data_IF_769617958914
#
_entry.id   IF_769617958914
#
_cell.length_a   1.000
_cell.length_b   1.000
_cell.length_c   1.000
_cell.angle_alpha   90.00
_cell.angle_beta   90.00
_cell.angle_gamma   90.00
#
_symmetry.space_group_name_H-M   'P 1'
#
loop_
_entity.id
_entity.type
_entity.pdbx_description
1 polymer ?
#
# COMPACT_ATOMS: atom_id res chain seq x y z
N UNK A 1 5.10 10.84 26.29
CA UNK A 1 4.92 10.19 24.98
C UNK A 1 4.59 10.76 23.69
N UNK A 2 6.12 10.80 22.59
CA UNK A 2 5.88 11.86 21.20
C UNK A 2 4.37 10.65 20.48
N UNK A 3 3.56 11.13 20.24
CA UNK A 3 2.53 10.96 19.26
C UNK A 3 3.35 10.88 17.91
N UNK A 4 2.63 10.20 16.73
CA UNK A 4 2.85 9.51 15.41
C UNK A 4 2.84 10.50 14.32
N UNK A 5 2.23 11.57 14.71
CA UNK A 5 2.28 12.95 13.87
C UNK A 5 3.42 13.48 14.31
N UNK A 6 4.01 13.96 15.46
CA UNK A 6 5.40 14.44 15.87
C UNK A 6 6.57 13.38 15.72
N UNK A 7 6.13 12.52 15.54
CA UNK A 7 7.48 11.30 15.38
C UNK A 7 7.83 11.21 13.85
N UNK A 8 6.71 11.59 12.32
CA UNK A 8 6.20 11.43 11.00
C UNK A 8 5.63 11.99 10.67
N UNK A 9 6.51 13.48 11.09
CA UNK A 9 5.72 14.84 10.52
C UNK A 9 5.91 14.86 8.74
N UNK A 10 6.51 14.27 8.32
CA UNK A 10 6.04 14.16 7.00
C UNK A 10 4.74 13.26 6.12
N UNK A 11 4.89 12.13 6.74
CA UNK A 11 3.78 10.87 6.44
C UNK A 11 2.27 11.29 6.92
N UNK A 12 2.18 12.43 7.73
CA UNK A 12 1.01 12.81 8.29
C UNK A 12 0.52 14.42 7.95
N UNK A 13 1.76 15.34 7.43
CA UNK A 13 1.49 16.30 6.45
C UNK A 13 0.70 16.25 5.49
N UNK A 14 -0.50 17.46 4.93
CA UNK A 14 -1.39 17.18 3.95
C UNK A 14 -0.19 17.39 2.38
N UNK A 15 -0.76 16.22 1.39
CA UNK A 15 0.22 16.22 0.65
C UNK A 15 -1.28 16.41 -0.63
N UNK A 16 -0.26 16.77 -1.99
CA UNK A 16 -1.14 16.68 -3.12
C UNK A 16 -0.53 15.28 -4.41
N UNK A 17 -1.73 14.71 -4.82
CA UNK A 17 -1.24 13.84 -5.38
C UNK A 17 -1.63 14.27 -6.94
N UNK A 18 -0.56 14.38 -7.84
CA UNK A 18 -0.82 15.11 -9.55
C UNK A 18 -1.73 14.29 -10.14
N UNK A 19 -1.32 13.16 -10.30
CA UNK A 19 -1.50 11.70 -11.05
C UNK A 19 -3.23 11.67 -10.91
N UNK A 20 -3.85 11.94 -9.40
CA UNK A 20 -5.07 11.28 -9.18
C UNK A 20 -5.71 12.80 -8.87
N UNK A 21 -5.30 13.51 -8.97
CA UNK A 21 -5.68 15.04 -8.33
C UNK A 21 -6.63 14.90 -7.08
N UNK A 22 -5.53 14.35 -5.80
CA UNK A 22 -6.36 14.17 -4.62
C UNK A 22 -5.54 14.77 -3.79
N UNK A 23 -6.29 15.48 -3.03
CA UNK A 23 -5.89 15.92 -1.83
C UNK A 23 -5.43 15.51 -0.54
N UNK A 24 -4.43 14.65 -0.03
CA UNK A 24 -4.18 13.71 0.91
C UNK A 24 -3.84 13.98 1.86
N UNK A 25 -4.17 12.89 3.50
CA UNK A 25 -3.90 13.20 4.29
C UNK A 25 -3.55 11.91 4.95
N UNK A 26 -2.60 11.50 5.89
CA UNK A 26 -2.70 10.18 6.34
C UNK A 26 -3.37 9.99 8.12
N UNK A 27 -3.76 8.82 8.24
CA UNK A 27 -4.63 8.75 9.48
C UNK A 27 -3.91 7.60 9.66
N UNK A 28 -3.75 7.54 11.01
CA UNK A 28 -4.30 5.87 11.56
C UNK A 28 -5.73 5.27 12.54
N UNK A 29 -6.67 6.01 12.15
CA UNK A 29 -8.21 5.64 12.32
C UNK A 29 -8.29 4.68 11.06
N UNK A 30 -9.31 3.60 11.32
CA UNK A 30 -9.55 2.51 10.55
C UNK A 30 -11.26 3.50 9.65
N UNK A 31 -11.10 3.63 8.18
CA UNK A 31 -12.06 3.98 7.92
C UNK A 31 -13.53 2.97 7.72
N UNK A 32 -14.67 3.80 7.56
CA UNK A 32 -15.32 2.79 7.09
C UNK A 32 -15.11 1.58 5.47
N UNK A 33 -15.79 0.46 5.65
CA UNK A 33 -14.77 -0.68 4.73
C UNK A 33 -15.81 -0.17 3.15
N UNK A 34 -16.74 0.33 2.95
CA UNK A 34 -16.90 1.41 1.90
C UNK A 34 -16.69 2.61 1.75
N UNK A 35 -15.33 2.78 1.62
CA UNK A 35 -14.48 4.13 1.50
C UNK A 35 -13.33 3.24 1.23
N UNK A 36 -13.37 2.07 1.14
CA UNK A 36 -11.55 1.91 1.13
C UNK A 36 -11.57 1.01 -0.26
N UNK A 37 -11.01 2.35 -1.38
CA UNK A 37 -10.90 2.08 -3.04
C UNK A 37 -9.25 1.39 -3.08
N UNK A 38 -8.21 1.41 -2.14
CA UNK A 38 -7.15 0.22 -2.04
C UNK A 38 -6.75 0.00 -0.97
N UNK A 39 -5.87 -1.62 -1.47
CA UNK A 39 -4.71 -1.75 -0.18
C UNK A 39 -3.65 -2.55 -0.42
N UNK A 40 -2.78 -2.18 0.14
CA UNK A 40 -1.04 -1.65 -0.24
C UNK A 40 -0.71 -2.90 1.29
N UNK A 41 0.39 -3.78 1.17
CA UNK A 41 0.03 -4.72 2.32
C UNK A 41 1.95 -4.85 2.31
N UNK A 42 2.47 -4.65 3.50
CA UNK A 42 3.66 -4.60 4.01
C UNK A 42 4.11 -6.52 4.24
N UNK A 43 4.36 -6.70 2.66
CA UNK A 43 4.20 -8.60 3.36
C UNK A 43 5.56 -9.02 3.62
N UNK A 44 5.01 -9.68 5.19
CA UNK A 44 6.28 -9.76 6.12
C UNK A 44 6.61 -11.29 6.10
N UNK A 45 7.92 -11.58 5.38
CA UNK A 45 8.45 -13.26 5.88
C UNK A 45 9.82 -12.92 6.47
N UNK A 46 10.16 -14.34 6.75
CA UNK A 46 11.23 -14.08 7.47
C UNK A 46 12.62 -13.67 7.04
N UNK A 47 12.64 -13.29 5.63
CA UNK A 47 13.76 -12.44 5.39
C UNK A 47 13.60 -11.05 5.22
N UNK A 48 12.37 -10.44 5.73
CA UNK A 48 12.25 -9.21 5.55
C UNK A 48 11.06 -8.53 5.03
N UNK A 49 10.84 -7.62 4.48
CA UNK A 49 9.43 -6.96 3.87
C UNK A 49 9.85 -7.48 2.63
N UNK A 50 8.49 -7.72 1.44
CA UNK A 50 8.29 -7.51 0.04
C UNK A 50 8.13 -6.43 0.00
N UNK A 51 8.93 -6.03 -1.18
CA UNK A 51 8.77 -4.94 -2.39
C UNK A 51 8.99 -5.56 -3.91
N UNK A 52 8.54 -4.81 -4.44
CA UNK A 52 8.34 -4.54 -6.04
C UNK A 52 8.81 -3.52 -6.84
N UNK A 53 9.30 -3.86 -7.91
CA UNK A 53 9.39 -2.88 -9.48
C UNK A 53 8.46 -3.36 -10.55
N UNK A 54 8.26 -2.35 -11.00
CA UNK A 54 7.67 -2.22 -12.00
C UNK A 54 8.55 -2.02 -13.23
N UNK A 55 7.78 -1.76 -14.84
CA UNK A 55 8.49 -1.96 -15.88
C UNK A 55 8.65 0.25 -16.20
N UNK A 56 7.77 0.34 -15.91
CA UNK A 56 7.78 2.17 -16.05
C UNK A 56 9.14 2.54 -14.67
N UNK A 57 10.01 1.56 -13.92
CA UNK A 57 10.57 2.13 -12.90
C UNK A 57 10.23 2.44 -11.53
N UNK A 58 8.88 2.53 -10.62
CA UNK A 58 8.21 2.51 -9.95
C UNK A 58 8.78 1.43 -8.31
N UNK A 59 8.78 1.83 -7.31
CA UNK A 59 9.35 1.20 -7.00
C UNK A 59 8.48 1.16 -5.61
N UNK A 60 7.07 0.07 -5.07
CA UNK A 60 5.94 -0.05 -4.24
C UNK A 60 6.43 -1.30 -3.45
N UNK A 61 5.00 -1.14 -2.23
CA UNK A 61 4.83 -2.41 -1.52
C UNK A 61 3.50 -3.02 -2.70
N UNK A 62 3.22 -4.44 -2.37
CA UNK A 62 2.31 -5.13 -2.98
C UNK A 62 1.15 -4.47 -2.70
N UNK A 63 0.01 -4.55 -3.97
CA UNK A 63 -1.33 -3.70 -3.48
C UNK A 63 -1.89 -3.19 -5.24
N UNK A 64 -3.36 -2.66 -4.81
CA UNK A 64 -4.38 -2.07 -5.96
C UNK A 64 -4.97 -1.87 -5.49
N UNK A 65 -6.20 -1.87 -6.51
CA UNK A 65 -7.31 -1.18 -6.47
C UNK A 65 -8.80 -2.65 -6.24
N UNK A 66 -9.27 -1.95 -5.07
CA UNK A 66 -10.27 -2.87 -4.92
C UNK A 66 -11.43 -3.18 -6.02
N UNK A 67 -11.50 -4.48 -6.42
CA UNK A 67 -12.87 -4.80 -7.48
C UNK A 67 -13.85 -4.62 -6.77
N UNK A 68 -15.54 -4.84 -7.55
CA UNK A 68 -16.44 -4.77 -7.29
C UNK A 68 -16.58 -5.25 -5.84
N UNK A 69 -17.61 -5.15 -5.03
CA UNK A 69 -18.21 -6.02 -4.07
C UNK A 69 -16.58 -7.29 -3.74
N UNK A 70 -15.34 -6.85 -3.96
CA UNK A 70 -14.45 -7.35 -3.31
C UNK A 70 -14.30 -7.05 -1.95
N UNK A 71 -14.06 -7.85 -0.47
CA UNK A 71 -13.80 -7.88 0.10
C UNK A 71 -12.12 -7.30 0.64
N UNK A 72 -12.37 -6.65 1.65
CA UNK A 72 -10.42 -5.97 2.09
C UNK A 72 -9.88 -7.56 1.73
N UNK A 73 -9.54 -8.51 2.39
CA UNK A 73 -8.70 -9.96 2.31
C UNK A 73 -8.47 -10.09 0.48
N UNK A 74 -9.50 -10.12 0.08
CA UNK A 74 -9.63 -10.57 -1.18
C UNK A 74 -8.60 -10.06 -1.84
N UNK A 75 -8.84 -8.68 -1.81
CA UNK A 75 -8.30 -7.96 -2.48
C UNK A 75 -6.70 -7.74 -2.27
N UNK A 76 -6.33 -7.88 -1.06
CA UNK A 76 -5.00 -7.96 -0.52
C UNK A 76 -4.06 -9.65 -1.26
N UNK A 77 -5.41 -10.11 -1.31
CA UNK A 77 -4.52 -11.61 -1.54
C UNK A 77 -4.60 -11.61 -3.49
N UNK A 78 -5.45 -11.22 -3.56
CA UNK A 78 -5.36 -10.84 -5.54
C UNK A 78 -4.16 -9.95 -5.77
N UNK A 79 -4.44 -9.24 -5.50
CA UNK A 79 -2.71 -8.08 -5.96
C UNK A 79 -1.88 -8.89 -5.15
N UNK A 80 -1.30 -9.36 -4.06
CA UNK A 80 -0.22 -10.41 -3.52
C UNK A 80 0.22 -11.24 -4.69
N UNK A 81 -0.76 -12.17 -4.93
CA UNK A 81 -0.61 -12.76 -6.09
C UNK A 81 -0.11 -12.51 -7.40
N UNK A 82 -0.88 -11.50 -7.69
CA UNK A 82 -0.97 -10.52 -8.85
C UNK A 82 0.86 -9.95 -9.05
N UNK A 83 1.43 -9.58 -8.35
CA UNK A 83 2.21 -8.34 -7.86
C UNK A 83 3.39 -9.21 -7.62
N UNK A 84 3.52 -10.27 -6.66
CA UNK A 84 4.45 -10.67 -5.97
C UNK A 84 4.84 -12.15 -6.07
N UNK A 85 3.57 -12.76 -6.72
CA UNK A 85 3.55 -14.20 -6.32
C UNK A 85 3.39 -14.58 -5.14
N UNK A 86 2.88 -13.48 -4.07
CA UNK A 86 2.53 -14.20 -2.91
C UNK A 86 1.62 -14.52 -2.42
N UNK A 87 1.24 -15.51 -1.24
CA UNK A 87 0.47 -15.98 -0.44
C UNK A 87 0.27 -15.67 1.27
N UNK A 88 -1.02 -14.45 1.62
CA UNK A 88 -0.66 -14.55 2.80
C UNK A 88 -1.21 -15.82 3.76
N UNK A 89 -0.31 -15.79 5.06
CA UNK A 89 -0.44 -16.73 5.92
C UNK A 89 -0.63 -16.29 7.39
N UNK A 90 -0.90 -15.56 7.17
CA UNK A 90 -1.56 -14.80 8.61
C UNK A 90 -3.02 -13.43 8.51
N UNK A 91 -2.78 -13.34 9.82
CA UNK A 91 -4.15 -12.09 9.62
C UNK A 91 -3.36 -10.83 9.23
N UNK A 92 -4.26 -9.68 8.55
CA UNK A 92 -3.89 -8.41 7.98
C UNK A 92 -4.23 -7.76 9.32
N UNK A 93 -3.11 -6.83 9.35
CA UNK A 93 -2.35 -6.30 10.98
C UNK A 93 -2.72 -4.69 10.40
N UNK A 94 -3.60 -3.49 11.35
CA UNK A 94 -3.73 -2.25 10.64
C UNK A 94 -2.33 -1.45 10.91
N UNK A 95 -2.47 -0.37 10.12
CA UNK A 95 -1.11 0.45 10.15
C UNK A 95 -1.78 1.50 10.39
N UNK A 96 -2.58 2.22 8.68
CA UNK A 96 -2.98 3.31 8.32
C UNK A 96 -3.65 3.34 7.19
N UNK A 97 -4.09 4.34 6.92
CA UNK A 97 -4.29 4.81 5.30
C UNK A 97 -4.22 6.56 4.87
N UNK A 98 -3.94 6.81 3.69
CA UNK A 98 -4.04 8.02 2.81
C UNK A 98 -5.65 7.95 2.66
N UNK A 99 -6.05 8.84 3.59
CA UNK A 99 -7.15 9.60 3.17
C UNK A 99 -7.22 10.12 1.63
N UNK A 100 -7.75 10.55 0.98
CA UNK A 100 -7.84 10.92 -0.65
C UNK A 100 -9.24 11.95 -0.74
N UNK A 101 -9.73 13.08 -0.59
CA UNK A 101 -10.16 14.09 -1.07
C UNK A 101 -10.07 14.11 -2.73
N UNK A 102 -11.28 13.67 -3.12
CA UNK A 102 -11.17 13.90 -4.59
C UNK A 102 -11.79 15.32 -5.78
N UNK A 103 -10.52 15.71 -6.04
CA UNK A 103 -11.11 17.45 -6.89
C UNK A 103 -12.09 16.76 -8.03
N UNK A 104 -11.48 15.58 -9.08
CA UNK A 104 -12.37 15.07 -10.26
C UNK A 104 -13.99 15.71 -10.14
N UNK A 105 -14.58 15.72 -10.55
CA UNK A 105 -16.19 15.37 -10.72
C UNK A 105 -16.65 14.44 -10.38
N UNK A 106 -16.18 12.99 -10.81
CA UNK A 106 -16.30 11.77 -10.65
C UNK A 106 -15.26 10.78 -10.16
N UNK A 107 -15.64 9.52 -9.67
CA UNK A 107 -14.83 8.36 -9.54
C UNK A 107 -13.80 8.18 -10.86
N UNK A 108 -12.42 7.29 -10.38
CA UNK A 108 -11.59 6.98 -11.37
C UNK A 108 -12.65 5.51 -11.77
N UNK A 109 -13.32 5.05 -10.89
CA UNK A 109 -13.33 3.81 -11.34
C UNK A 109 -15.29 3.88 -11.23
N UNK A 110 -16.49 3.42 -11.31
CA UNK A 110 -17.84 3.77 -11.28
C UNK A 110 -17.82 3.17 -10.15
N UNK A 111 -17.59 1.77 -9.24
CA UNK A 111 -17.78 1.46 -8.05
C UNK A 111 -17.13 1.55 -6.70
N UNK A 112 -16.12 2.71 -7.00
CA UNK A 112 -15.49 3.33 -6.30
C UNK A 112 -15.62 4.73 -5.69
N UNK A 113 -15.34 4.42 -4.38
CA UNK A 113 -15.70 5.29 -3.58
C UNK A 113 -15.53 7.26 -4.30
N UNK A 114 -16.29 8.08 -4.00
CA UNK A 114 -16.13 9.25 -4.73
C UNK A 114 -17.33 10.27 -3.14
N UNK A 115 -16.78 11.99 -3.08
CA UNK A 115 -15.97 12.63 -3.47
C UNK A 115 -14.69 12.13 -2.66
N UNK A 116 -14.35 10.93 -1.61
CA UNK A 116 -13.83 10.60 -0.51
C UNK A 116 -13.26 9.37 -1.28
N UNK A 117 -12.13 8.48 -0.64
CA UNK A 117 -11.60 7.63 -0.89
C UNK A 117 -10.55 7.10 0.64
N UNK A 118 -9.85 6.01 0.40
CA UNK A 118 -8.60 5.51 1.54
C UNK A 118 -8.10 4.52 0.88
N UNK A 119 -6.86 4.94 0.66
CA UNK A 119 -5.95 3.82 0.41
C UNK A 119 -5.07 2.96 1.53
N UNK A 120 -5.76 2.09 2.21
CA UNK A 120 -5.20 1.57 3.57
C UNK A 120 -3.62 0.37 3.11
N UNK A 121 -3.31 0.95 4.49
CA UNK A 121 -1.81 -0.48 4.48
C UNK A 121 -2.38 -1.13 5.84
N UNK A 122 -1.42 -2.50 5.20
CA UNK A 122 -2.07 -3.61 6.20
C UNK A 122 -0.69 -4.56 6.42
N UNK A 123 0.12 -4.75 7.36
CA UNK A 123 0.79 -5.95 7.82
C UNK A 123 0.14 -7.32 7.63
N UNK A 124 1.15 -8.17 6.34
CA UNK A 124 0.13 -9.25 7.03
C UNK A 124 1.71 -10.71 6.69
N UNK A 125 1.74 -11.50 7.28
CA UNK A 125 2.82 -12.61 6.87
C UNK A 125 2.44 -13.06 6.13
N UNK A 126 3.76 -13.56 4.70
CA UNK A 126 3.07 -13.99 3.54
C UNK A 126 4.58 -14.74 3.39
N UNK A 127 3.83 -15.75 2.13
CA UNK A 127 5.07 -16.51 1.57
C UNK A 127 5.03 -16.43 0.14
N UNK A 128 6.07 -16.04 -0.60
CA UNK A 128 6.10 -16.12 -2.19
C UNK A 128 6.61 -17.34 -2.91
N UNK A 129 5.85 -18.09 -3.49
CA UNK A 129 5.42 -19.31 -4.25
C UNK A 129 5.48 -19.26 -5.49
N UNK A 130 5.66 -17.81 -6.06
CA UNK A 130 5.38 -17.95 -7.78
C UNK A 130 5.96 -16.76 -7.86
N UNK A 131 6.20 -16.35 -9.19
CA UNK A 131 6.43 -15.16 -9.54
C UNK A 131 5.35 -14.57 -9.94
N UNK A 132 5.18 -12.92 -10.12
CA UNK A 132 4.21 -12.56 -10.11
C UNK A 132 3.43 -12.87 -11.78
N UNK A 133 2.01 -12.89 -11.81
CA UNK A 133 1.24 -13.33 -12.51
C UNK A 133 0.88 -12.07 -13.58
N UNK A 134 0.89 -11.29 -13.37
CA UNK A 134 1.15 -9.34 -14.34
C UNK A 134 0.10 -9.71 -15.33
N UNK A 135 -1.11 -9.21 -14.61
CA UNK A 135 -2.56 -9.34 -15.40
C UNK A 135 -2.44 -8.16 -16.83
N UNK A 136 -2.75 -8.38 -17.82
CA UNK A 136 -2.85 -7.19 -18.93
C UNK A 136 -3.12 -6.46 -18.56
N UNK A 137 -3.88 -5.39 -17.49
CA UNK A 137 -4.45 -4.80 -17.08
C UNK A 137 -4.06 -4.18 -15.95
N UNK A 138 -2.67 -4.93 -15.05
CA UNK A 138 -2.12 -4.51 -13.97
C UNK A 138 -0.79 -3.81 -14.36
N UNK A 139 0.10 -3.45 -13.10
CA UNK A 139 1.21 -3.38 -13.26
C UNK A 139 1.94 -4.30 -14.00
N UNK A 140 2.92 -4.15 -14.38
CA UNK A 140 4.13 -4.66 -14.93
C UNK A 140 5.36 -5.47 -14.45
N UNK A 141 5.19 -6.31 -13.56
CA UNK A 141 5.90 -5.92 -12.16
C UNK A 141 7.60 -7.07 -13.37
N UNK A 142 8.51 -6.25 -12.72
CA UNK A 142 9.91 -6.65 -12.99
C UNK A 142 10.67 -7.02 -12.32
N UNK A 143 10.14 -7.24 -10.75
CA UNK A 143 11.51 -7.60 -9.73
C UNK A 143 10.21 -7.39 -8.54
N UNK A 144 10.59 -8.86 -7.71
CA UNK A 144 10.37 -9.01 -6.11
C UNK A 144 10.96 -9.46 -6.01
N UNK A 145 11.13 -8.41 -4.45
CA UNK A 145 12.80 -8.46 -3.41
C UNK A 145 12.09 -8.76 -2.01
N UNK A 146 12.91 -9.24 -1.66
CA UNK A 146 12.74 -9.29 0.27
C UNK A 146 14.11 -8.84 0.45
N UNK A 147 13.81 -7.53 1.38
CA UNK A 147 14.78 -6.75 1.99
C UNK A 147 14.58 -6.25 3.49
N UNK A 148 15.43 -6.03 4.14
CA UNK A 148 15.58 -6.24 5.52
C UNK A 148 14.68 -4.73 5.65
N UNK A 149 13.98 -4.70 6.44
CA UNK A 149 13.19 -2.83 6.65
C UNK A 149 13.76 -1.73 6.43
N UNK A 150 15.23 -2.53 6.67
CA UNK A 150 15.77 -0.55 6.93
C UNK A 150 15.65 -0.31 5.35
N UNK A 151 16.08 -1.70 4.41
CA UNK A 151 16.73 -1.78 3.07
C UNK A 151 15.59 -1.92 1.90
N UNK A 152 14.27 -1.95 2.50
CA UNK A 152 12.92 -1.90 1.83
C UNK A 152 12.98 -0.88 2.10
N UNK A 153 12.79 0.24 3.37
CA UNK A 153 12.86 1.77 3.50
C UNK A 153 13.73 2.93 2.54
N UNK A 154 14.81 1.88 2.26
CA UNK A 154 16.15 3.08 1.37
C UNK A 154 15.31 2.62 0.19
N UNK A 155 15.19 1.21 0.04
CA UNK A 155 14.77 0.99 -1.61
C UNK A 155 13.71 1.58 -2.01
N UNK A 156 12.43 1.73 -1.69
CA UNK A 156 11.11 2.44 -1.60
C UNK A 156 11.17 3.80 -1.83
N UNK A 157 12.49 4.50 -0.86
CA UNK A 157 12.52 6.08 -1.39
C UNK A 157 13.30 6.79 -2.29
N UNK A 158 13.42 5.68 -3.39
CA UNK A 158 14.56 5.53 -4.30
C UNK A 158 13.44 6.10 -5.58
N UNK A 159 12.09 5.93 -4.73
CA UNK A 159 11.16 6.20 -5.93
C UNK A 159 10.40 8.13 -5.18
N UNK A 160 10.83 8.32 -6.71
CA UNK A 160 10.50 10.20 -6.53
C UNK A 160 8.54 10.07 -6.09
N UNK A 161 8.20 10.95 -4.79
CA UNK A 161 7.23 11.03 -4.76
C UNK A 161 6.60 10.25 -3.82
N UNK A 162 7.30 8.75 -3.77
CA UNK A 162 7.33 7.60 -3.00
C UNK A 162 6.21 7.86 -1.78
N UNK A 163 5.29 7.27 -1.45
CA UNK A 163 4.45 7.56 0.10
C UNK A 163 5.15 6.15 1.42
N UNK A 164 5.53 4.82 0.55
CA UNK A 164 5.60 3.69 1.18
C UNK A 164 6.39 3.72 1.92
N UNK A 165 7.72 3.91 1.50
CA UNK A 165 9.15 4.15 2.61
C UNK A 165 8.87 4.32 4.06
N UNK A 166 7.46 5.55 4.25
CA UNK A 166 7.12 6.19 5.43
C UNK A 166 6.12 5.22 5.86
N UNK A 167 5.25 4.26 4.86
CA UNK A 167 4.13 3.47 5.69
C UNK A 167 5.53 1.87 6.49
N UNK A 168 5.90 2.03 5.74
CA UNK A 168 6.93 0.58 6.48
C UNK A 168 7.92 1.38 7.59
N UNK A 169 8.54 2.23 7.72
CA UNK A 169 9.16 3.29 8.74
C UNK A 169 7.88 3.29 10.08
N UNK A 170 6.28 3.43 9.85
CA UNK A 170 5.78 3.25 10.97
C UNK A 170 5.33 2.24 11.26
N UNK A 171 5.28 1.47 10.26
CA UNK A 171 4.94 -0.25 10.59
C UNK A 171 6.20 -0.42 11.20
N UNK A 172 7.67 -0.51 11.17
CA UNK A 172 8.54 -0.94 12.56
C UNK A 172 8.34 -0.25 13.49
N UNK A 173 8.19 1.17 13.38
CA UNK A 173 8.16 1.67 14.79
C UNK A 173 6.82 1.21 15.85
N UNK A 174 5.73 1.10 15.34
CA UNK A 174 4.67 0.27 15.82
C UNK A 174 5.03 -1.65 16.28
N UNK A 175 6.40 -1.96 15.65
CA UNK A 175 6.53 -3.23 16.44
C UNK A 175 5.99 -4.73 15.41
N UNK A 176 5.91 -4.18 14.24
CA UNK A 176 4.87 -4.96 13.25
C UNK A 176 5.67 -5.61 12.48
N UNK A 177 7.38 -5.33 12.05
CA UNK A 177 8.07 -5.61 11.06
C UNK A 177 9.41 -5.04 11.48
#
# INVERSE_FOLDING_TARGET
MQTWVERFPELFAPAFWAWGELDVRFTTEQPADELVSNVHVVGRTEGGVVVCANDLGWRFLPGGTREPDEPIHETARRELLEEAGARITGPLTWIGAHRADHRRPGPYRPHLPHPVSYWINVVADVVIEAAPTNPPDGEQVTEVLVLPPDEAIAYLDEHPDGVMGNVVRLAQAMGLV
#
